data_IF_331635439047
#
_entry.id   IF_331635439047
#
_cell.length_a   1.000
_cell.length_b   1.000
_cell.length_c   1.000
_cell.angle_alpha   90.00
_cell.angle_beta   90.00
_cell.angle_gamma   90.00
#
_symmetry.space_group_name_H-M   'P 1'
#
loop_
_entity.id
_entity.type
_entity.pdbx_description
1 polymer ?
#
# COMPACT_ATOMS: atom_id res chain seq x y z
N UNK A 1 -23.36 2.84 7.21
CA UNK A 1 -22.97 4.22 6.62
C UNK A 1 -22.31 4.45 5.98
N UNK A 2 -22.10 5.47 4.72
CA UNK A 2 -20.77 5.56 4.12
C UNK A 2 -20.14 6.44 5.11
N UNK A 3 -18.58 6.68 5.24
CA UNK A 3 -17.70 7.73 5.84
C UNK A 3 -18.18 9.21 5.45
N UNK A 4 -18.41 10.14 6.14
CA UNK A 4 -18.16 11.64 5.59
C UNK A 4 -17.10 12.15 5.83
N UNK A 5 -16.23 12.47 4.20
CA UNK A 5 -14.98 12.69 4.32
C UNK A 5 -15.07 14.42 4.59
N UNK A 6 -16.40 14.85 4.25
CA UNK A 6 -16.29 16.47 4.06
C UNK A 6 -16.74 17.14 5.48
N UNK A 7 -17.44 16.39 6.18
CA UNK A 7 -17.49 16.66 7.80
C UNK A 7 -16.27 16.33 8.09
N UNK A 8 -15.90 15.57 8.48
CA UNK A 8 -14.43 14.99 9.09
C UNK A 8 -13.56 16.19 8.68
N UNK A 9 -13.60 16.80 7.43
CA UNK A 9 -12.69 17.67 7.39
C UNK A 9 -12.87 18.97 7.77
N UNK A 10 -14.28 19.48 7.46
CA UNK A 10 -14.63 20.67 8.42
C UNK A 10 -14.52 20.47 10.01
N UNK A 11 -14.24 19.45 10.82
CA UNK A 11 -14.17 19.49 12.12
C UNK A 11 -12.72 19.48 12.19
N UNK A 12 -11.72 19.06 11.24
CA UNK A 12 -10.41 18.64 11.92
C UNK A 12 -9.27 19.91 10.92
N UNK A 13 -9.87 20.44 10.20
CA UNK A 13 -9.36 21.49 9.40
C UNK A 13 -10.40 23.11 8.59
N UNK A 14 -11.15 23.22 9.61
CA UNK A 14 -12.31 23.97 9.56
C UNK A 14 -12.16 25.64 8.91
N UNK A 15 -10.99 25.64 8.86
CA UNK A 15 -10.46 27.05 8.14
C UNK A 15 -10.17 26.68 6.49
N UNK A 16 -10.21 25.37 5.87
CA UNK A 16 -10.01 25.22 4.20
C UNK A 16 -11.06 24.48 4.22
N UNK A 17 -11.54 24.72 2.55
CA UNK A 17 -12.50 24.37 1.96
C UNK A 17 -11.82 22.88 1.01
N UNK A 18 -12.65 21.79 0.69
CA UNK A 18 -12.08 20.49 -0.04
C UNK A 18 -12.78 20.32 -0.86
N UNK A 19 -12.68 20.12 -2.34
CA UNK A 19 -13.28 18.94 -3.30
C UNK A 19 -12.62 17.42 -2.90
N UNK A 20 -13.37 16.67 -2.43
CA UNK A 20 -13.18 15.25 -2.60
C UNK A 20 -13.52 14.52 -3.74
N UNK A 21 -12.12 13.73 -4.14
CA UNK A 21 -11.91 12.73 -4.91
C UNK A 21 -12.04 11.18 -4.93
N UNK A 22 -13.02 10.82 -4.99
CA UNK A 22 -12.09 8.73 -4.68
C UNK A 22 -11.33 8.26 -5.49
N UNK A 23 -10.21 7.68 -4.83
CA UNK A 23 -8.90 7.15 -5.36
C UNK A 23 -10.01 5.76 -5.60
N UNK A 24 -9.41 5.14 -7.13
CA UNK A 24 -9.43 3.89 -6.84
C UNK A 24 -8.18 3.21 -6.77
N UNK A 25 -7.91 1.58 -6.62
CA UNK A 25 -6.96 0.76 -6.17
C UNK A 25 -6.95 0.02 -4.94
N UNK A 26 -7.49 1.25 -3.83
CA UNK A 26 -7.66 0.22 -2.53
C UNK A 26 -8.73 -0.92 -1.93
N UNK A 27 -8.12 -2.08 -1.93
CA UNK A 27 -8.92 -2.95 -1.53
C UNK A 27 -9.51 -3.30 -0.09
N UNK A 28 -8.70 -2.88 0.84
CA UNK A 28 -9.55 -2.58 2.62
C UNK A 28 -9.52 -1.69 3.17
N UNK A 29 -9.22 -0.28 2.61
CA UNK A 29 -9.87 0.95 2.99
C UNK A 29 -10.16 1.71 1.88
N UNK A 30 -11.04 2.97 2.25
CA UNK A 30 -11.85 3.97 1.54
C UNK A 30 -10.71 4.83 1.57
N UNK A 31 -9.80 5.12 0.27
CA UNK A 31 -9.26 6.26 0.29
C UNK A 31 -9.22 7.64 -0.94
N UNK A 32 -9.32 8.55 -0.16
CA UNK A 32 -9.67 9.76 -0.97
C UNK A 32 -8.53 10.46 -1.48
N UNK A 33 -9.04 11.46 -2.65
CA UNK A 33 -7.72 12.75 -2.65
C UNK A 33 -8.87 13.79 -2.36
N UNK A 34 -8.09 14.73 -1.03
CA UNK A 34 -9.21 16.26 -0.74
C UNK A 34 -7.91 17.42 -1.59
N UNK A 35 -8.81 18.12 -2.24
CA UNK A 35 -7.81 19.64 -2.84
C UNK A 35 -8.27 20.90 -2.16
N UNK A 36 -7.71 21.72 -1.90
CA UNK A 36 -8.34 22.61 -1.54
C UNK A 36 -8.51 23.58 -2.29
N UNK A 37 -9.49 24.29 -2.17
CA UNK A 37 -10.07 25.21 -3.49
C UNK A 37 -10.40 26.68 -2.73
N UNK A 38 -10.74 26.88 -1.00
CA UNK A 38 -10.84 27.74 -0.76
C UNK A 38 -10.75 28.13 0.90
N UNK A 39 -10.49 29.59 1.48
CA UNK A 39 -10.16 29.34 2.65
C UNK A 39 -11.32 30.50 3.47
N UNK A 40 -12.00 29.95 3.93
CA UNK A 40 -13.06 30.59 5.11
C UNK A 40 -12.81 31.34 5.63
N UNK A 41 -12.05 31.90 5.75
CA UNK A 41 -11.54 33.41 6.64
C UNK A 41 -10.28 33.97 6.41
N UNK A 42 -10.20 35.36 6.32
CA UNK A 42 -8.89 36.23 6.49
C UNK A 42 -7.65 35.88 7.40
N UNK A 43 -7.98 34.87 8.30
CA UNK A 43 -7.16 34.77 9.12
C UNK A 43 -5.92 34.30 9.15
N UNK A 44 -4.91 34.87 9.47
CA UNK A 44 -3.12 35.02 9.36
C UNK A 44 -3.30 33.47 10.06
N UNK A 45 -3.68 32.77 10.62
CA UNK A 45 -3.56 31.29 10.94
C UNK A 45 -3.63 30.22 9.54
N UNK A 46 -2.44 29.44 9.58
CA UNK A 46 -2.07 28.69 8.05
C UNK A 46 -3.21 27.32 8.44
N UNK A 47 -3.78 27.08 9.31
CA UNK A 47 -4.54 25.51 9.23
C UNK A 47 -4.38 24.41 9.95
N UNK A 48 -4.55 23.19 9.81
CA UNK A 48 -4.02 22.17 9.96
C UNK A 48 -2.71 21.53 9.30
N UNK A 49 -3.41 21.65 7.91
CA UNK A 49 -2.56 21.50 6.91
C UNK A 49 -1.35 22.65 6.11
N UNK A 50 -0.47 23.46 6.94
CA UNK A 50 -0.24 24.50 6.23
C UNK A 50 1.04 23.87 4.86
N UNK A 51 0.58 24.36 3.80
CA UNK A 51 1.48 24.25 2.70
C UNK A 51 1.02 22.97 1.50
N UNK A 52 0.24 22.21 2.29
CA UNK A 52 -0.33 21.32 1.32
C UNK A 52 -1.91 21.92 0.70
N UNK A 53 -1.92 21.64 -1.25
CA UNK A 53 -2.75 22.22 -1.36
C UNK A 53 -3.46 21.25 -1.74
N UNK A 54 -3.17 19.59 -1.42
CA UNK A 54 -4.04 18.35 -1.81
C UNK A 54 -3.49 17.41 -0.81
N UNK A 55 -4.37 16.74 0.14
CA UNK A 55 -4.29 15.49 1.21
C UNK A 55 -4.89 14.13 0.28
N UNK A 56 -4.28 13.28 0.94
CA UNK A 56 -4.99 11.84 0.61
C UNK A 56 -5.24 11.45 2.33
N UNK A 57 -6.72 11.09 2.51
CA UNK A 57 -7.25 10.46 3.56
C UNK A 57 -7.84 9.09 3.14
N UNK A 58 -7.50 8.45 4.21
CA UNK A 58 -7.59 6.81 4.20
C UNK A 58 -8.55 6.46 5.44
N UNK A 59 -9.61 6.27 5.11
CA UNK A 59 -10.51 5.45 6.53
C UNK A 59 -10.68 4.02 6.11
N UNK A 60 -10.39 3.45 7.15
CA UNK A 60 -10.49 1.79 7.66
C UNK A 60 -11.81 1.97 8.30
N UNK A 61 -13.05 1.34 6.89
CA UNK A 61 -14.28 0.64 8.15
C UNK A 61 -13.32 -0.90 8.87
N UNK A 62 -14.45 -0.80 9.14
CA UNK A 62 -14.57 -2.46 10.00
C UNK A 62 -14.80 -3.77 9.56
N UNK A 63 -14.20 -3.71 8.06
CA UNK A 63 -14.50 -4.32 7.27
C UNK A 63 -13.54 -3.97 6.04
N UNK A 64 -13.42 -5.45 5.04
CA UNK A 64 -12.48 -4.82 3.57
C UNK A 64 -13.35 -3.99 2.95
N UNK A 65 -13.15 -2.69 2.66
CA UNK A 65 -13.61 -2.26 1.90
C UNK A 65 -14.12 -2.41 0.87
N UNK A 66 -13.78 -3.24 -0.34
CA UNK A 66 -14.13 -4.05 -1.83
C UNK A 66 -14.82 -5.35 -1.41
N UNK A 67 -14.97 -5.49 -0.20
CA UNK A 67 -15.94 -6.75 0.10
C UNK A 67 -17.71 -6.07 1.13
N UNK A 68 -17.57 -4.99 1.72
CA UNK A 68 -17.80 -4.65 2.68
C UNK A 68 -18.20 -5.34 4.04
N UNK A 69 -19.26 -5.32 4.80
CA UNK A 69 -19.38 -6.11 6.11
C UNK A 69 -19.25 -7.27 6.05
N UNK A 70 -19.37 -8.25 4.95
CA UNK A 70 -19.14 -9.70 4.87
C UNK A 70 -17.73 -10.26 5.65
N UNK A 71 -16.90 -9.35 5.08
CA UNK A 71 -15.34 -9.82 5.50
C UNK A 71 -15.35 -9.20 6.22
N UNK A 72 -15.16 -9.12 7.44
CA UNK A 72 -14.64 -8.01 9.06
C UNK A 72 -13.27 -8.13 8.91
N UNK A 73 -12.92 -6.64 8.93
CA UNK A 73 -11.34 -6.35 9.27
C UNK A 73 -10.86 -5.59 10.72
N UNK A 74 -9.88 -5.88 11.04
CA UNK A 74 -9.45 -4.97 12.18
C UNK A 74 -9.14 -3.64 11.94
N UNK A 75 -9.38 -2.16 12.44
CA UNK A 75 -8.73 -1.31 12.11
C UNK A 75 -7.70 -0.82 12.30
N UNK A 76 -7.60 -1.86 13.11
CA UNK A 76 -5.78 -1.50 13.23
C UNK A 76 -4.41 -1.19 12.97
N UNK A 77 -4.89 -2.05 11.30
CA UNK A 77 -3.89 -1.75 10.66
C UNK A 77 -3.98 -0.28 10.01
N UNK A 78 -5.04 1.22 10.17
CA UNK A 78 -4.60 2.21 10.18
C UNK A 78 -3.32 3.15 11.77
N UNK A 79 -2.74 1.54 12.39
CA UNK A 79 -2.07 2.04 13.55
C UNK A 79 -0.45 1.57 12.69
N UNK A 80 -0.88 0.57 12.93
CA UNK A 80 -0.10 -0.44 12.10
C UNK A 80 0.69 0.88 10.76
N UNK A 81 -0.06 1.01 9.69
CA UNK A 81 0.39 2.28 8.44
C UNK A 81 0.90 3.74 8.98
N UNK A 82 0.09 4.08 10.14
CA UNK A 82 1.07 5.39 10.86
C UNK A 82 2.36 4.85 11.61
N UNK A 83 2.32 3.67 11.79
CA UNK A 83 3.49 3.39 12.58
C UNK A 83 4.66 3.33 12.18
N UNK A 84 4.53 2.80 10.51
CA UNK A 84 5.45 2.48 9.30
C UNK A 84 5.88 3.78 9.10
N UNK A 85 4.87 4.93 8.79
CA UNK A 85 5.45 5.71 8.07
C UNK A 85 6.03 7.11 9.22
N UNK A 86 5.66 7.10 10.32
CA UNK A 86 6.52 7.55 11.56
C UNK A 86 7.95 7.17 11.63
N UNK A 87 7.88 5.62 11.64
CA UNK A 87 9.35 4.52 11.24
C UNK A 87 10.24 5.09 10.12
N UNK A 88 9.51 4.87 9.58
CA UNK A 88 10.18 5.46 7.95
C UNK A 88 10.72 6.76 7.81
N UNK A 89 10.38 7.60 7.98
CA UNK A 89 10.38 8.98 8.18
C UNK A 89 11.95 9.45 9.30
N UNK A 90 11.73 8.81 10.08
CA UNK A 90 12.59 9.11 11.19
C UNK A 90 14.12 8.07 10.80
N UNK A 91 13.82 7.25 10.06
CA UNK A 91 15.21 6.45 9.83
C UNK A 91 15.74 7.11 8.65
N UNK A 92 17.22 7.29 8.76
CA UNK A 92 17.94 8.21 8.10
C UNK A 92 18.72 7.30 7.14
N UNK A 93 18.79 6.19 6.98
CA UNK A 93 18.96 5.02 6.03
C UNK A 93 18.29 4.87 4.81
N UNK A 94 16.81 5.10 5.36
CA UNK A 94 15.64 4.77 4.59
C UNK A 94 16.23 5.99 3.81
N UNK A 95 15.81 7.18 4.44
CA UNK A 95 15.93 8.95 3.88
C UNK A 95 16.63 8.84 3.19
N UNK A 96 18.38 8.15 3.19
CA UNK A 96 19.58 8.06 2.26
C UNK A 96 18.97 7.05 1.05
N UNK A 97 18.13 6.43 1.42
CA UNK A 97 17.53 5.28 0.31
C UNK A 97 16.63 6.26 -0.36
N UNK A 98 15.73 6.60 0.01
CA UNK A 98 14.57 7.75 -0.91
C UNK A 98 15.25 8.18 -1.62
N UNK A 99 16.41 9.29 -1.36
CA UNK A 99 17.05 10.34 -2.07
C UNK A 99 17.96 9.73 -2.91
N UNK A 100 18.49 8.72 -2.72
CA UNK A 100 19.62 7.95 -3.31
C UNK A 100 18.77 7.18 -4.85
N UNK A 101 17.61 6.68 -4.66
CA UNK A 101 17.20 5.78 -5.77
C UNK A 101 15.89 6.46 -6.15
N UNK A 102 15.21 8.34 -5.81
CA UNK A 102 14.31 8.86 -6.16
C UNK A 102 12.77 8.19 -5.94
N UNK A 103 12.73 7.43 -4.23
CA UNK A 103 11.67 6.69 -4.38
C UNK A 103 11.51 7.37 -3.19
N UNK A 104 9.77 7.55 -2.96
CA UNK A 104 8.88 8.45 -2.12
C UNK A 104 7.97 7.99 -1.28
N UNK A 105 7.70 8.01 -0.21
CA UNK A 105 6.82 7.20 0.95
C UNK A 105 6.11 8.63 1.51
N UNK A 106 4.82 8.73 1.31
CA UNK A 106 3.96 9.58 2.00
C UNK A 106 4.07 9.86 3.33
N UNK A 107 4.01 11.20 3.67
CA UNK A 107 3.81 11.93 5.27
C UNK A 107 3.25 11.04 5.95
N UNK A 108 2.96 10.84 6.81
CA UNK A 108 1.76 10.67 8.08
C UNK A 108 1.62 12.43 8.28
N UNK A 109 0.93 13.14 8.08
CA UNK A 109 0.19 14.56 8.45
C UNK A 109 -0.63 14.53 9.33
N UNK A 110 -1.43 13.05 9.31
CA UNK A 110 -2.13 13.36 10.90
C UNK A 110 -3.22 12.28 10.93
N UNK A 111 -3.53 11.90 11.94
CA UNK A 111 -4.29 10.50 12.61
C UNK A 111 -5.49 11.26 13.54
N UNK A 112 -6.42 10.22 12.96
CA UNK A 112 -7.77 10.20 13.87
C UNK A 112 -7.49 8.73 14.34
N UNK A 113 -7.34 8.38 15.89
CA UNK A 113 -7.23 7.01 16.13
C UNK A 113 -8.89 6.63 16.14
N UNK A 114 -9.94 7.08 16.75
CA UNK A 114 -11.04 7.21 16.97
C UNK A 114 -12.01 6.83 15.91
N UNK A 115 -12.03 7.95 14.91
CA UNK A 115 -12.63 7.59 13.22
C UNK A 115 -11.86 6.41 12.52
N UNK A 116 -10.37 5.95 12.73
CA UNK A 116 -9.98 5.55 12.09
C UNK A 116 -9.33 6.20 10.67
N UNK A 117 -9.06 7.27 10.82
CA UNK A 117 -8.43 7.86 9.70
C UNK A 117 -7.29 8.32 9.74
N UNK A 118 -6.34 8.01 8.61
CA UNK A 118 -5.44 8.83 8.14
C UNK A 118 -5.31 9.96 7.11
N UNK A 119 -4.71 11.02 7.39
CA UNK A 119 -4.43 11.95 6.21
C UNK A 119 -3.21 11.96 6.17
N UNK A 120 -2.65 11.86 4.88
CA UNK A 120 -1.46 11.67 4.54
C UNK A 120 -0.83 12.57 3.62
N UNK A 121 0.53 13.06 2.88
CA UNK A 121 0.77 13.81 1.98
C UNK A 121 0.61 13.17 0.78
N UNK A 122 0.08 14.12 -0.08
CA UNK A 122 -0.45 14.06 -1.45
C UNK A 122 1.30 14.03 -1.78
N UNK A 123 1.13 12.60 -3.27
CA UNK A 123 2.55 12.47 -3.32
C UNK A 123 2.76 13.12 -5.10
N UNK A 124 1.20 13.66 -5.66
CA UNK A 124 1.02 14.09 -7.12
C UNK A 124 -0.27 13.34 -7.54
N UNK A 125 -0.67 14.13 -8.40
CA UNK A 125 -1.98 13.95 -9.13
C UNK A 125 -1.31 13.29 -10.59
N UNK A 126 -0.01 13.01 -11.30
CA UNK A 126 0.19 12.16 -12.32
C UNK A 126 0.58 11.36 -11.96
N UNK A 127 0.73 10.54 -10.83
CA UNK A 127 0.65 9.31 -10.26
C UNK A 127 -0.27 8.05 -11.09
N UNK A 128 0.38 6.74 -11.24
CA UNK A 128 -0.43 5.87 -11.36
C UNK A 128 -0.25 4.41 -10.61
N UNK A 129 -1.02 3.87 -10.57
CA UNK A 129 -0.66 2.41 -9.94
C UNK A 129 0.13 1.25 -11.05
N UNK A 130 1.55 0.94 -10.79
CA UNK A 130 2.18 0.31 -11.75
C UNK A 130 1.33 -0.69 -12.70
N UNK A 131 0.45 -0.96 -12.49
CA UNK A 131 -0.59 -2.28 -12.64
C UNK A 131 -1.17 -1.42 -14.29
N UNK A 132 -1.71 -0.16 -13.67
CA UNK A 132 -2.27 0.71 -14.64
C UNK A 132 -0.73 1.50 -15.61
N UNK A 133 -0.11 1.71 -15.40
CA UNK A 133 1.50 2.13 -15.69
C UNK A 133 2.38 0.95 -16.90
N UNK A 134 1.95 -0.49 -16.73
CA UNK A 134 2.82 -1.54 -17.42
C UNK A 134 1.70 -1.76 -18.46
N UNK A 135 0.03 -1.27 -18.28
CA UNK A 135 -0.79 -1.70 -19.18
C UNK A 135 -1.17 -1.22 -20.66
N UNK A 136 -0.88 -2.25 -21.53
CA UNK A 136 -1.17 -1.50 -23.39
C UNK A 136 -2.73 -0.94 -22.87
N UNK A 137 -2.87 0.02 -23.54
CA UNK A 137 -3.94 0.80 -23.71
C UNK A 137 -3.73 2.03 -25.11
N UNK A 138 -4.98 1.62 -25.84
CA UNK A 138 -5.54 2.04 -27.29
C UNK A 138 -5.62 3.91 -27.43
N UNK A 139 -6.42 3.96 -26.24
CA UNK A 139 -7.03 5.02 -25.65
C UNK A 139 -7.01 5.87 -24.98
N UNK A 140 -6.01 5.55 -24.42
CA UNK A 140 -5.74 7.20 -23.16
C UNK A 140 -4.69 7.41 -23.51
N UNK A 141 -4.08 7.68 -25.08
CA UNK A 141 -2.95 8.50 -25.68
C UNK A 141 -2.16 8.24 -24.56
N UNK A 142 -1.66 7.39 -23.73
CA UNK A 142 -0.21 7.37 -23.28
C UNK A 142 0.52 5.84 -23.57
N UNK A 143 1.35 6.07 -24.27
CA UNK A 143 2.59 5.07 -24.66
C UNK A 143 2.87 4.01 -23.75
N UNK A 144 2.99 2.90 -24.02
CA UNK A 144 3.37 1.94 -23.16
C UNK A 144 5.13 2.42 -22.77
N UNK A 145 5.51 1.81 -21.21
CA UNK A 145 6.89 2.44 -21.22
C UNK A 145 7.80 1.71 -22.30
N UNK A 146 8.84 2.05 -22.50
CA UNK A 146 9.97 1.52 -23.03
C UNK A 146 11.03 0.49 -22.23
N UNK A 147 11.30 -0.27 -22.73
CA UNK A 147 12.08 -1.37 -22.17
C UNK A 147 13.29 -0.91 -21.29
N UNK A 148 13.64 0.69 -21.29
CA UNK A 148 15.00 1.50 -20.70
C UNK A 148 14.17 1.92 -19.14
N UNK A 149 13.14 2.58 -19.42
CA UNK A 149 12.08 2.62 -18.47
C UNK A 149 11.72 2.27 -17.52
N UNK A 150 11.20 0.68 -18.08
CA UNK A 150 11.39 -0.36 -16.86
C UNK A 150 12.12 -0.56 -15.95
N UNK A 151 13.28 -0.79 -17.25
CA UNK A 151 14.22 -0.93 -16.72
C UNK A 151 14.77 0.28 -15.32
N UNK A 152 14.57 1.17 -15.70
CA UNK A 152 15.10 2.47 -14.12
C UNK A 152 14.17 2.08 -13.41
N UNK A 153 12.75 1.90 -13.90
CA UNK A 153 11.72 1.65 -11.97
C UNK A 153 12.15 0.43 -11.89
N UNK A 154 12.49 -0.61 -11.85
CA UNK A 154 13.18 -2.01 -11.61
C UNK A 154 14.01 -1.65 -10.55
N UNK A 155 15.21 -1.17 -10.85
CA UNK A 155 16.49 -0.92 -10.64
C UNK A 155 16.17 -0.24 -9.11
N UNK A 156 15.43 1.34 -9.58
CA UNK A 156 15.04 2.00 -8.23
C UNK A 156 14.21 1.67 -6.89
N UNK A 157 13.43 0.45 -7.41
CA UNK A 157 12.64 0.02 -6.73
C UNK A 157 13.28 -1.31 -5.99
N UNK A 158 14.19 -2.12 -6.47
CA UNK A 158 14.57 -3.25 -6.26
C UNK A 158 16.05 -2.66 -5.60
N UNK A 159 16.72 -1.39 -5.62
CA UNK A 159 17.50 -0.93 -4.32
C UNK A 159 16.69 -0.53 -3.30
N UNK A 160 15.38 0.24 -3.54
CA UNK A 160 15.18 1.05 -2.13
C UNK A 160 14.77 -0.39 -1.65
N UNK A 161 14.06 -1.43 -2.33
CA UNK A 161 13.93 -2.78 -1.25
C UNK A 161 14.97 -3.81 -0.80
N UNK A 162 16.26 -3.35 -1.55
CA UNK A 162 17.24 -3.99 -0.47
C UNK A 162 17.88 -3.01 0.87
N UNK A 163 17.51 -1.43 0.66
CA UNK A 163 17.63 -1.00 1.65
C UNK A 163 16.59 -1.24 2.64
N UNK A 164 15.39 -1.53 2.84
CA UNK A 164 15.10 -1.87 3.52
C UNK A 164 14.71 -2.79 4.45
N UNK A 165 15.26 -4.23 3.08
CA UNK A 165 15.18 -5.10 4.07
C UNK A 165 16.74 -5.70 4.34
N UNK A 166 17.52 -4.74 4.66
CA UNK A 166 18.94 -4.27 5.08
C UNK A 166 18.95 -4.02 6.25
N UNK A 167 18.03 -3.03 6.90
CA UNK A 167 17.83 -2.30 7.95
C UNK A 167 17.97 -2.59 9.31
N UNK A 168 18.72 -2.67 9.98
CA UNK A 168 19.19 -3.38 11.54
C UNK A 168 18.13 -3.02 12.38
N UNK A 169 16.86 -3.62 12.27
CA UNK A 169 15.15 -3.12 12.95
C UNK A 169 15.67 -4.09 14.29
N UNK A 170 15.22 -3.40 15.67
CA UNK A 170 15.51 -4.43 17.17
C UNK A 170 14.33 -5.17 17.10
N UNK A 171 14.52 -6.22 17.59
CA UNK A 171 12.84 -6.91 17.83
C UNK A 171 11.87 -6.34 18.43
N UNK A 172 12.29 -5.49 19.61
CA UNK A 172 11.36 -4.26 20.08
C UNK A 172 10.70 -3.58 19.40
N UNK A 173 11.29 -2.98 18.26
CA UNK A 173 10.51 -2.35 16.82
C UNK A 173 9.29 -2.53 16.35
N UNK A 174 10.14 -4.24 16.02
CA UNK A 174 9.31 -4.96 15.46
C UNK A 174 8.21 -5.59 15.80
N UNK A 175 7.96 -6.27 17.24
CA UNK A 175 7.20 -6.00 18.06
C UNK A 175 5.89 -4.99 18.42
N UNK A 176 6.11 -3.96 17.94
CA UNK A 176 5.63 -2.56 17.56
C UNK A 176 4.45 -3.12 16.37
N UNK A 177 4.86 -4.08 15.41
CA UNK A 177 4.03 -4.10 14.42
C UNK A 177 3.01 -5.25 14.35
N UNK A 178 3.09 -5.88 15.29
CA UNK A 178 2.70 -7.34 15.42
C UNK A 178 0.72 -6.72 15.47
N UNK A 179 0.28 -6.77 14.46
CA UNK A 179 -1.04 -7.14 14.38
C UNK A 179 -1.68 -8.36 14.73
N UNK A 180 -1.87 -9.27 15.09
CA UNK A 180 -2.68 -10.50 15.53
C UNK A 180 -4.21 -10.66 14.76
N UNK A 181 -5.26 -9.40 14.64
CA UNK A 181 -6.44 -9.74 13.79
C UNK A 181 -6.14 -10.16 12.15
N UNK A 182 -4.87 -8.94 12.04
CA UNK A 182 -4.32 -9.12 10.55
C UNK A 182 -3.79 -10.71 10.00
N UNK A 183 -3.20 -11.02 11.05
CA UNK A 183 -2.39 -12.59 11.22
C UNK A 183 -3.20 -13.80 10.66
N UNK A 184 -4.51 -13.35 11.92
CA UNK A 184 -5.46 -14.46 12.13
C UNK A 184 -6.06 -14.61 10.87
N UNK A 185 -6.74 -13.63 10.02
CA UNK A 185 -6.94 -13.09 8.73
C UNK A 185 -6.36 -13.83 7.65
N UNK A 186 -5.83 -13.43 7.68
CA UNK A 186 -4.50 -13.96 6.86
C UNK A 186 -4.78 -15.87 6.51
N UNK A 187 -4.01 -16.00 7.83
CA UNK A 187 -4.28 -17.34 8.03
C UNK A 187 -5.40 -18.18 7.92
N UNK A 188 -6.86 -17.60 8.65
CA UNK A 188 -7.98 -18.32 8.16
C UNK A 188 -8.58 -18.36 6.53
N UNK A 189 -8.66 -16.98 6.05
CA UNK A 189 -9.18 -16.69 4.96
C UNK A 189 -8.35 -16.94 4.01
N UNK A 190 -7.27 -16.64 3.85
CA UNK A 190 -6.63 -16.66 2.93
C UNK A 190 -6.17 -17.97 3.15
N UNK A 191 -4.92 -18.30 3.64
CA UNK A 191 -3.77 -19.53 3.47
C UNK A 191 -4.93 -20.87 4.25
N UNK A 192 -5.60 -20.53 4.62
CA UNK A 192 -6.31 -21.55 5.35
C UNK A 192 -7.61 -22.70 3.77
N UNK A 193 -8.08 -21.05 3.31
CA UNK A 193 -8.77 -21.32 2.46
C UNK A 193 -8.04 -22.00 1.18
N UNK A 194 -6.90 -21.96 0.79
CA UNK A 194 -6.63 -22.48 -0.69
C UNK A 194 -7.17 -23.84 -0.92
N UNK A 195 -7.36 -24.87 -0.78
CA UNK A 195 -7.47 -25.92 -1.01
C UNK A 195 -8.75 -25.40 -1.66
N UNK A 196 -9.83 -24.96 -1.32
CA UNK A 196 -11.30 -24.53 -1.59
C UNK A 196 -11.27 -23.53 -2.70
N UNK A 197 -10.05 -22.51 -2.18
CA UNK A 197 -9.94 -22.16 -3.99
C UNK A 197 -9.58 -22.93 -5.31
N UNK A 198 -8.68 -23.59 -5.19
CA UNK A 198 -8.32 -24.41 -5.94
C UNK A 198 -9.23 -25.76 -6.62
N UNK A 199 -10.08 -25.42 -5.57
CA UNK A 199 -11.06 -27.32 -6.38
C UNK A 199 -12.10 -26.29 -6.96
N UNK A 200 -12.47 -24.77 -7.35
CA UNK A 200 -12.95 -23.82 -8.23
C UNK A 200 -12.37 -23.68 -9.98
N UNK A 201 -10.59 -24.72 -10.18
CA UNK A 201 -10.28 -24.79 -10.92
C UNK A 201 -10.18 -26.14 -11.82
N UNK A 202 -11.39 -27.27 -11.54
CA UNK A 202 -11.39 -28.33 -11.31
C UNK A 202 -11.28 -28.55 -13.44
N UNK A 203 -10.34 -29.84 -14.25
CA UNK A 203 -9.70 -30.55 -13.62
C UNK A 203 -8.39 -29.82 -13.39
N UNK A 204 -7.50 -30.54 -12.37
CA UNK A 204 -6.46 -30.09 -12.14
C UNK A 204 -5.46 -31.21 -12.53
N UNK A 205 -4.00 -30.39 -12.83
CA UNK A 205 -3.14 -31.73 -13.41
C UNK A 205 -2.25 -31.63 -12.11
N UNK A 206 -2.23 -31.21 -10.79
CA UNK A 206 -2.00 -31.66 -9.46
C UNK A 206 -2.75 -31.54 -8.52
N UNK A 207 -2.44 -32.20 -7.25
CA UNK A 207 -3.05 -32.51 -6.24
C UNK A 207 -3.38 -31.30 -5.48
N UNK A 208 -4.50 -30.54 -5.35
CA UNK A 208 -4.92 -29.52 -4.26
C UNK A 208 -4.84 -29.35 -2.75
N UNK A 209 -4.75 -30.57 -2.40
CA UNK A 209 -4.17 -31.23 -0.75
C UNK A 209 -3.00 -30.80 -0.68
N UNK A 210 -1.83 -31.54 -1.80
CA UNK A 210 -0.39 -31.42 -1.61
C UNK A 210 -0.25 -29.82 -1.48
N UNK A 211 -0.62 -28.93 -2.49
CA UNK A 211 0.25 -27.53 -2.85
C UNK A 211 -0.59 -27.19 -1.18
N UNK A 212 -1.90 -27.33 -1.31
CA UNK A 212 -2.87 -26.67 0.46
C UNK A 212 -2.05 -26.91 1.47
N UNK A 213 -1.62 -27.99 1.58
CA UNK A 213 -0.53 -28.49 2.71
C UNK A 213 0.83 -27.80 2.96
N UNK A 214 1.36 -27.82 1.46
CA UNK A 214 2.90 -27.32 1.17
C UNK A 214 3.06 -25.50 1.80
N UNK A 215 1.87 -24.69 0.90
CA UNK A 215 1.58 -23.37 1.55
C UNK A 215 1.12 -23.47 3.25
N UNK A 216 0.34 -23.85 3.51
CA UNK A 216 0.23 -24.23 4.84
C UNK A 216 1.56 -24.17 6.24
N UNK A 217 2.02 -25.29 5.44
CA UNK A 217 3.74 -25.35 6.51
C UNK A 217 4.33 -24.42 6.04
N UNK A 218 4.48 -23.56 4.99
CA UNK A 218 5.31 -22.73 4.74
C UNK A 218 4.91 -21.27 5.49
N UNK A 219 4.09 -21.26 5.52
CA UNK A 219 3.34 -20.27 6.45
C UNK A 219 3.75 -20.38 7.65
N UNK A 220 3.54 -21.22 8.24
CA UNK A 220 3.40 -21.27 10.08
C UNK A 220 4.89 -21.90 10.33
N UNK A 221 5.88 -21.66 9.32
CA UNK A 221 7.47 -22.01 9.70
C UNK A 221 7.87 -21.13 10.53
N UNK A 222 8.04 -21.52 11.08
CA UNK A 222 8.88 -20.26 12.60
C UNK A 222 10.71 -20.61 12.26
N UNK A 223 11.52 -19.20 12.36
CA UNK A 223 12.78 -19.38 12.13
C UNK A 223 13.28 -18.36 10.99
N UNK A 224 14.76 -18.51 10.72
CA UNK A 224 15.25 -17.36 10.07
C UNK A 224 15.11 -15.87 10.70
N UNK A 225 15.96 -15.01 10.00
CA UNK A 225 16.45 -14.03 10.29
C UNK A 225 15.16 -13.20 9.77
N UNK A 226 14.05 -12.18 10.46
CA UNK A 226 12.52 -11.35 9.84
C UNK A 226 13.54 -10.05 9.41
N UNK A 227 13.02 -9.60 8.72
CA UNK A 227 13.41 -8.14 8.10
C UNK A 227 12.07 -7.69 8.27
N UNK A 228 12.05 -6.02 8.31
CA UNK A 228 11.08 -5.26 7.88
C UNK A 228 10.63 -4.90 6.60
N UNK A 229 9.45 -5.30 6.94
CA UNK A 229 8.64 -5.52 5.35
C UNK A 229 7.70 -4.62 5.10
N UNK A 230 7.04 -4.49 4.00
CA UNK A 230 5.85 -3.63 3.21
C UNK A 230 4.84 -4.83 4.09
N UNK A 231 4.61 -6.67 3.85
CA UNK A 231 3.74 -7.33 3.94
C UNK A 231 2.85 -7.26 2.65
N UNK A 232 2.39 -6.08 2.45
CA UNK A 232 1.33 -6.39 1.29
C UNK A 232 2.34 -5.64 -0.40
N UNK A 233 3.23 -6.38 -0.45
CA UNK A 233 4.56 -5.51 -1.41
C UNK A 233 3.47 -6.01 -3.01
N UNK A 234 2.57 -5.69 -3.86
CA UNK A 234 2.24 -5.81 -5.05
C UNK A 234 2.26 -4.40 -5.76
N UNK A 235 2.41 -4.57 -7.07
CA UNK A 235 2.20 -3.84 -8.25
C UNK A 235 1.19 -2.33 -8.09
N UNK A 236 0.04 -2.79 -7.09
CA UNK A 236 -1.16 -1.80 -6.59
C UNK A 236 -0.22 -0.75 -5.14
N UNK A 237 0.65 -1.29 -4.94
CA UNK A 237 1.88 -0.62 -4.00
C UNK A 237 2.55 0.28 -4.54
N UNK A 238 2.88 0.73 -5.42
CA UNK A 238 3.94 1.31 -6.43
C UNK A 238 3.22 1.75 -7.51
N UNK A 239 3.71 3.26 -6.79
CA UNK A 239 2.66 4.22 -7.86
C UNK A 239 4.39 4.82 -9.02
N UNK A 240 3.75 5.51 -9.64
CA UNK A 240 5.00 5.57 -10.99
C UNK A 240 3.79 6.97 -11.74
N UNK A 241 4.83 7.88 -12.22
CA UNK A 241 4.21 8.76 -13.12
C UNK A 241 4.43 8.33 -15.07
N UNK A 242 4.34 9.06 -15.51
CA UNK A 242 3.92 8.83 -17.06
C UNK A 242 5.48 8.51 -17.80
N UNK A 243 6.19 9.42 -17.26
CA UNK A 243 7.75 9.01 -17.61
C UNK A 243 9.20 7.77 -17.03
N UNK A 244 8.35 7.67 -15.56
CA UNK A 244 9.11 6.51 -14.72
C UNK A 244 10.25 7.68 -14.13
N UNK A 245 10.12 8.55 -13.92
CA UNK A 245 10.83 9.55 -12.91
C UNK A 245 10.37 9.75 -11.79
N UNK A 246 9.25 9.89 -11.15
CA UNK A 246 8.42 9.79 -10.02
C UNK A 246 8.07 8.39 -9.87
N UNK A 247 8.97 7.94 -8.60
CA UNK A 247 8.32 6.31 -8.11
C UNK A 247 8.05 6.49 -6.66
N UNK A 248 6.78 5.99 -6.13
CA UNK A 248 6.13 5.93 -4.74
C UNK A 248 6.20 4.73 -4.14
N UNK A 249 5.77 4.53 -2.93
CA UNK A 249 5.68 3.52 -2.19
C UNK A 249 4.51 3.40 -1.38
N UNK A 250 3.42 2.93 -1.19
CA UNK A 250 2.27 3.06 -0.60
C UNK A 250 1.58 2.23 -0.02
N UNK A 251 0.65 2.27 1.04
CA UNK A 251 -0.14 1.02 1.64
C UNK A 251 0.78 0.27 2.50
N UNK A 252 0.73 1.26 3.75
CA UNK A 252 1.95 0.18 4.62
C UNK A 252 1.03 -0.66 5.97
N UNK A 253 0.10 -0.62 5.56
CA UNK A 253 -0.96 -1.19 6.65
C UNK A 253 -0.50 -2.73 7.45
N UNK A 254 0.12 -3.48 6.32
CA UNK A 254 0.54 -4.43 6.52
C UNK A 254 2.33 -4.80 6.73
N UNK A 255 2.77 -3.65 7.12
CA UNK A 255 4.26 -3.19 7.98
C UNK A 255 4.46 -4.26 8.88
N UNK A 256 5.32 -4.71 9.02
CA UNK A 256 6.00 -5.78 9.95
C UNK A 256 7.48 -6.12 9.66
N UNK A 257 7.46 -7.22 10.92
CA UNK A 257 8.31 -8.38 10.28
C UNK A 257 8.05 -9.45 9.39
N UNK A 258 9.19 -9.52 7.76
CA UNK A 258 8.38 -10.31 7.49
C UNK A 258 9.95 -11.20 6.81
N UNK A 259 9.61 -12.47 5.98
CA UNK A 259 10.20 -13.17 5.77
C UNK A 259 11.12 -12.55 4.33
N UNK A 260 12.66 -12.10 4.10
CA UNK A 260 13.10 -11.59 3.24
C UNK A 260 12.50 -11.75 1.47
N UNK A 261 12.26 -12.75 1.38
CA UNK A 261 11.46 -13.41 0.07
C UNK A 261 9.79 -12.59 -0.13
N UNK A 262 9.31 -12.59 0.80
CA UNK A 262 7.82 -12.07 0.96
C UNK A 262 7.35 -11.27 0.15
N UNK A 263 8.17 -9.67 0.31
CA UNK A 263 7.96 -8.69 -0.43
C UNK A 263 7.78 -9.10 -2.00
N UNK A 264 9.07 -9.61 -2.25
CA UNK A 264 9.74 -10.09 -3.48
C UNK A 264 8.73 -10.66 -4.23
N UNK A 265 8.63 -11.97 -3.33
CA UNK A 265 7.82 -13.37 -3.95
C UNK A 265 6.25 -12.60 -4.46
N UNK A 266 4.87 -11.60 -3.40
CA UNK A 266 4.39 -10.79 -4.02
C UNK A 266 4.44 -10.15 -5.39
N UNK A 267 5.26 -9.40 -5.05
CA UNK A 267 5.30 -8.41 -6.48
C UNK A 267 5.54 -9.43 -7.92
N UNK A 268 6.79 -10.24 -7.65
CA UNK A 268 7.29 -10.89 -8.79
C UNK A 268 6.24 -11.97 -9.12
N UNK A 269 5.24 -12.46 -8.33
CA UNK A 269 4.20 -13.31 -8.94
C UNK A 269 2.94 -12.27 -9.93
N UNK A 270 3.18 -10.94 -8.97
CA UNK A 270 2.09 -10.10 -9.72
C UNK A 270 2.41 -9.86 -11.30
N UNK A 271 3.42 -9.69 -11.52
CA UNK A 271 4.44 -9.39 -12.74
C UNK A 271 4.21 -10.51 -13.32
N UNK A 272 4.55 -11.80 -12.81
CA UNK A 272 4.33 -12.89 -13.76
C UNK A 272 3.31 -13.10 -14.53
N UNK A 273 2.35 -12.84 -13.71
CA UNK A 273 0.63 -12.95 -14.39
C UNK A 273 1.02 -12.05 -15.57
N UNK A 274 1.12 -10.67 -15.88
CA UNK A 274 1.64 -9.67 -16.67
C UNK A 274 1.56 -10.28 -17.87
N UNK A 275 2.80 -11.54 -17.77
CA UNK A 275 3.41 -12.15 -18.96
C UNK A 275 2.59 -13.24 -19.53
N UNK A 276 1.73 -13.13 -18.71
CA UNK A 276 0.49 -14.47 -19.68
C UNK A 276 -0.99 -13.94 -19.47
N UNK A 277 -0.88 -12.75 -19.31
CA UNK A 277 -2.42 -12.02 -19.92
C UNK A 277 -1.96 -10.79 -20.91
N UNK A 278 -1.06 -10.75 -21.52
CA UNK A 278 -0.69 -9.69 -22.38
C UNK A 278 -0.33 -10.27 -23.71
N UNK A 279 -1.12 -10.62 -24.69
CA UNK A 279 -0.67 -11.60 -25.61
C UNK A 279 0.31 -11.39 -26.20
N UNK A 280 1.29 -12.27 -26.28
CA UNK A 280 2.27 -12.00 -26.73
C UNK A 280 2.24 -12.05 -28.67
N UNK A 281 2.20 -10.68 -29.68
CA UNK A 281 1.99 -10.59 -30.65
C UNK A 281 2.96 -10.63 -31.13
#
# INVERSE_FOLDING_TARGET
MAFDFSQFLQQVDPLDEYDIERLNGGLVNITIRAKKYARSTSSDDPGLFPGHSSLILKYAPPYIAAVGESAPFSQYRQVIEARALEFLASNEDILAAQRNCRVSIPKLLYMDIEQHVLVLEDLGSDLVILDEWLAPRPHSGRMEPGSASCNNVAARVGIFMAALHTLDVSPEVLDTFVNAATSNLVRNEIVGNIRNQLEQFQPLDWDADEVSLAIKTQFEEKGGKDVFSIGDFWTGSILVNADGSNICIVDWEFAGAGKPLQDMTQLGQRLNLYCFTVPIN
#
